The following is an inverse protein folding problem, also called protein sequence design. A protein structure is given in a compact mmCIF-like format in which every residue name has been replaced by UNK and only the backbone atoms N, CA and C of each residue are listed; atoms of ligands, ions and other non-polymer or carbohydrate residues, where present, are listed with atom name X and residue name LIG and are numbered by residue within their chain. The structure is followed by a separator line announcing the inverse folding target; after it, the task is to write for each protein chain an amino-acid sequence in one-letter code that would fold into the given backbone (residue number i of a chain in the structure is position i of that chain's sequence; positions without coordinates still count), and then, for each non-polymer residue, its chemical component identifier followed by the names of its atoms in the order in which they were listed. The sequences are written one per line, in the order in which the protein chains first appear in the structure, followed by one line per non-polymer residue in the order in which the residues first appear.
data_IF_899778302876
#
_entry.id   IF_899778302876
#
_cell.length_a   1.000
_cell.length_b   1.000
_cell.length_c   1.000
_cell.angle_alpha   90.00
_cell.angle_beta   90.00
_cell.angle_gamma   90.00
#
_symmetry.space_group_name_H-M   'P 1'
#
loop_
_entity.id
_entity.type
_entity.pdbx_description
1 polymer ?
#
# COMPACT_ATOMS: atom_id res chain seq x y z
N UNK A 1 -11.68 -7.72 5.20
CA UNK A 1 -10.51 -7.73 3.90
C UNK A 1 -9.59 -9.35 4.42
N UNK A 2 -10.31 -10.34 4.41
CA UNK A 2 -9.55 -11.60 4.30
C UNK A 2 -8.72 -12.23 3.38
N UNK A 3 -9.58 -11.59 1.84
CA UNK A 3 -8.84 -12.16 0.58
C UNK A 3 -7.57 -11.36 0.55
N UNK A 4 -7.06 -10.38 1.24
CA UNK A 4 -5.76 -9.73 1.23
C UNK A 4 -5.24 -9.91 2.53
N UNK A 5 -5.56 -9.89 3.52
CA UNK A 5 -4.70 -10.00 4.55
C UNK A 5 -4.10 -11.28 5.23
N UNK A 6 -4.82 -12.17 5.04
CA UNK A 6 -4.43 -13.38 4.60
C UNK A 6 -5.33 -14.62 4.08
N UNK A 7 -5.29 -14.91 2.54
CA UNK A 7 -6.58 -15.65 1.80
C UNK A 7 -6.91 -16.68 2.13
N UNK A 8 -6.20 -17.32 3.25
CA UNK A 8 -6.90 -18.81 3.85
C UNK A 8 -8.08 -18.63 5.02
N UNK A 9 -8.27 -17.04 5.61
CA UNK A 9 -9.00 -16.56 6.10
C UNK A 9 -10.33 -16.47 5.88
N UNK A 10 -10.50 -16.85 4.24
CA UNK A 10 -12.14 -16.39 3.61
C UNK A 10 -12.66 -17.93 3.98
N UNK A 11 -11.66 -18.83 4.20
CA UNK A 11 -12.94 -20.51 4.75
C UNK A 11 -13.62 -20.16 5.36
N UNK A 12 -13.42 -19.08 6.10
CA UNK A 12 -14.06 -18.89 7.97
C UNK A 12 -15.51 -17.95 7.28
N UNK A 13 -15.54 -17.56 6.63
CA UNK A 13 -16.88 -16.35 5.99
C UNK A 13 -18.09 -17.10 5.62
N UNK A 14 -19.15 -17.19 5.60
CA UNK A 14 -20.16 -17.60 6.05
C UNK A 14 -20.83 -16.55 4.77
N UNK A 15 -21.25 -17.78 3.41
CA UNK A 15 -21.89 -16.97 1.91
C UNK A 15 -20.88 -16.34 1.35
N UNK A 16 -21.51 -14.92 1.00
CA UNK A 16 -20.60 -13.97 0.10
C UNK A 16 -20.73 -12.92 0.93
N UNK A 17 -19.48 -12.13 1.05
CA UNK A 17 -19.08 -10.84 1.74
C UNK A 17 -18.64 -9.98 0.94
N UNK A 18 -19.14 -8.50 1.30
CA UNK A 18 -18.33 -7.54 0.93
C UNK A 18 -18.08 -6.67 2.00
N UNK A 19 -16.90 -6.14 1.65
CA UNK A 19 -16.47 -5.08 2.91
C UNK A 19 -15.95 -3.47 2.00
N UNK A 20 -16.00 -2.83 2.36
CA UNK A 20 -15.60 -1.66 1.77
C UNK A 20 -15.17 -0.54 2.69
N UNK A 21 -13.89 -0.14 2.74
CA UNK A 21 -13.21 1.03 4.14
C UNK A 21 -12.63 2.32 3.33
N UNK A 22 -12.68 3.46 4.06
CA UNK A 22 -11.88 4.39 3.88
C UNK A 22 -11.15 5.15 4.90
N UNK A 23 -9.56 5.19 4.86
CA UNK A 23 -8.85 5.77 6.28
C UNK A 23 -8.26 6.91 5.55
N UNK A 24 -8.93 8.45 6.35
CA UNK A 24 -8.22 9.68 6.18
C UNK A 24 -6.52 9.60 7.20
N UNK A 25 -5.81 9.77 6.51
CA UNK A 25 -4.05 9.78 7.55
C UNK A 25 -4.07 11.56 7.05
N UNK A 26 -3.42 12.53 8.14
CA UNK A 26 -2.82 13.26 8.17
C UNK A 26 -1.76 12.96 8.39
N UNK A 27 -0.97 13.96 7.32
CA UNK A 27 0.76 14.25 7.55
C UNK A 27 1.74 15.20 8.00
N UNK A 28 2.33 15.59 9.03
CA UNK A 28 3.36 16.64 9.43
C UNK A 28 4.75 16.62 8.93
N UNK A 29 5.15 16.72 8.05
CA UNK A 29 6.59 16.60 7.21
C UNK A 29 7.01 18.36 8.07
N UNK A 30 7.36 18.21 8.88
CA UNK A 30 8.16 19.83 8.65
C UNK A 30 9.76 19.52 8.54
N UNK A 31 10.81 20.41 8.22
CA UNK A 31 12.20 20.43 7.80
C UNK A 31 12.29 21.56 8.45
N UNK A 32 13.74 21.87 9.63
CA UNK A 32 14.82 22.53 10.48
C UNK A 32 15.86 22.73 9.67
N UNK A 33 16.39 23.82 9.24
CA UNK A 33 17.61 23.98 8.11
C UNK A 33 18.11 24.35 9.99
N UNK A 34 19.47 23.60 10.08
CA UNK A 34 20.39 24.34 10.95
C UNK A 34 21.40 24.94 10.43
N UNK A 35 22.31 26.12 10.69
CA UNK A 35 23.31 26.97 10.47
C UNK A 35 22.95 27.70 9.30
N UNK A 36 22.08 29.46 9.60
CA UNK A 36 21.80 30.54 8.88
C UNK A 36 22.88 31.13 8.20
N UNK A 37 23.83 30.84 8.27
CA UNK A 37 24.99 31.88 7.71
C UNK A 37 25.94 31.50 6.81
N UNK A 38 25.97 30.32 6.01
CA UNK A 38 26.75 30.20 4.97
C UNK A 38 25.90 29.49 3.77
N UNK A 39 25.46 30.43 2.31
CA UNK A 39 24.90 29.34 0.85
C UNK A 39 22.82 30.35 1.10
N UNK A 40 22.42 29.93 -0.30
CA UNK A 40 21.40 31.04 -0.43
C UNK A 40 19.99 29.96 0.24
N UNK A 41 19.98 29.08 0.23
CA UNK A 41 18.87 28.18 0.75
C UNK A 41 18.70 28.09 2.39
N UNK A 42 18.35 28.80 3.22
CA UNK A 42 17.77 29.24 4.53
C UNK A 42 16.31 28.81 5.19
N UNK A 43 15.46 28.28 4.42
CA UNK A 43 14.01 28.17 4.76
C UNK A 43 13.73 26.98 5.19
N UNK A 44 13.16 26.56 5.76
CA UNK A 44 12.60 25.35 6.69
C UNK A 44 11.32 24.68 5.81
N UNK A 45 11.16 25.45 4.80
CA UNK A 45 10.14 25.02 3.72
C UNK A 45 8.56 24.61 3.83
N UNK A 46 8.33 24.89 5.49
CA UNK A 46 7.00 24.84 5.53
C UNK A 46 6.73 22.95 6.00
N UNK A 47 5.19 22.94 6.30
CA UNK A 47 5.21 21.56 6.35
C UNK A 47 4.59 21.26 5.12
N UNK A 48 5.64 20.06 4.34
CA UNK A 48 5.30 19.49 3.29
C UNK A 48 3.91 18.11 3.50
N UNK A 49 3.43 18.50 4.87
CA UNK A 49 2.19 16.94 4.53
C UNK A 49 0.99 17.26 3.90
N UNK A 50 0.36 16.38 4.13
CA UNK A 50 -0.81 16.57 3.57
C UNK A 50 -1.69 15.46 3.95
N UNK A 51 -2.99 15.56 3.80
CA UNK A 51 -4.29 14.74 4.36
C UNK A 51 -4.21 13.43 2.77
N UNK A 52 -3.79 12.37 3.04
CA UNK A 52 -3.93 11.18 2.05
C UNK A 52 -5.47 9.96 2.56
N UNK A 53 -5.92 10.12 1.05
CA UNK A 53 -7.33 9.18 1.79
C UNK A 53 -7.08 7.52 0.76
N UNK A 54 -6.96 6.47 2.02
CA UNK A 54 -6.73 5.72 1.92
C UNK A 54 -8.05 4.71 1.59
N UNK A 55 -8.61 4.60 0.34
CA UNK A 55 -10.42 3.13 0.14
C UNK A 55 -9.50 2.08 -0.13
N UNK A 56 -9.93 1.53 0.26
CA UNK A 56 -10.29 -0.57 0.42
C UNK A 56 -11.37 -0.82 0.15
N UNK A 57 -11.65 -1.92 -0.79
CA UNK A 57 -12.78 -2.90 -1.40
C UNK A 57 -12.28 -4.27 -1.33
N UNK A 58 -12.74 -4.86 -0.59
CA UNK A 58 -12.62 -6.59 -0.87
C UNK A 58 -14.41 -7.36 -1.07
N UNK A 59 -14.35 -8.24 -1.24
CA UNK A 59 -15.19 -9.11 -2.09
C UNK A 59 -15.05 -10.30 -1.80
N UNK A 60 -15.52 -11.36 -1.05
CA UNK A 60 -15.25 -12.82 -1.27
C UNK A 60 -16.96 -13.65 -1.85
N UNK A 61 -16.37 -14.54 -2.95
CA UNK A 61 -17.64 -15.43 -3.20
C UNK A 61 -17.50 -16.80 -2.78
N UNK A 62 -18.35 -17.54 -1.48
CA UNK A 62 -18.63 -18.69 -1.17
C UNK A 62 -18.67 -19.80 -2.39
N UNK A 63 -17.61 -20.57 -3.24
CA UNK A 63 -18.25 -21.46 -3.98
C UNK A 63 -18.82 -22.67 -3.60
N UNK A 64 -18.40 -23.28 -2.54
CA UNK A 64 -19.01 -23.81 -1.53
C UNK A 64 -18.27 -23.88 -0.13
N UNK A 65 -18.70 -24.75 0.92
CA UNK A 65 -18.61 -24.67 2.63
C UNK A 65 -17.06 -24.64 2.41
N UNK A 66 -16.15 -25.08 1.89
CA UNK A 66 -14.77 -25.25 1.56
C UNK A 66 -13.90 -24.53 0.94
N UNK A 67 -14.41 -23.86 -0.21
CA UNK A 67 -13.89 -23.19 -1.17
C UNK A 67 -14.30 -22.09 -1.28
N UNK A 68 -13.31 -21.25 -1.45
CA UNK A 68 -13.67 -19.58 -1.68
C UNK A 68 -12.87 -18.81 -2.52
N UNK A 69 -13.54 -18.13 -3.23
CA UNK A 69 -13.05 -16.95 -4.50
C UNK A 69 -13.26 -15.45 -3.61
N UNK A 70 -11.97 -14.86 -4.12
CA UNK A 70 -11.97 -13.49 -3.50
C UNK A 70 -11.37 -12.45 -4.40
N UNK A 71 -11.75 -11.14 -4.87
CA UNK A 71 -10.55 -9.74 -4.84
C UNK A 71 -11.32 -8.61 -4.32
N UNK A 72 -9.70 -8.32 -3.89
CA UNK A 72 -9.55 -7.01 -2.82
C UNK A 72 -8.80 -5.99 -4.10
N UNK A 73 -9.21 -4.62 -3.59
CA UNK A 73 -8.51 -3.38 -4.07
C UNK A 73 -8.22 -2.41 -3.11
N UNK A 74 -6.90 -2.33 -3.10
CA UNK A 74 -6.03 -1.65 -1.84
C UNK A 74 -5.17 -0.47 -2.04
N UNK A 75 -5.38 0.82 -1.61
CA UNK A 75 -4.28 1.57 -1.90
C UNK A 75 -3.28 1.41 -0.64
N UNK A 76 -2.14 1.08 -1.08
CA UNK A 76 -0.64 0.65 -0.06
C UNK A 76 0.06 1.88 0.38
N UNK A 77 0.04 2.50 -0.70
CA UNK A 77 1.12 3.38 -0.43
C UNK A 77 0.80 4.75 -0.99
N UNK A 78 0.57 5.92 -0.68
CA UNK A 78 0.05 7.20 -1.08
C UNK A 78 0.60 8.55 -0.94
N UNK A 79 1.49 8.88 -0.44
CA UNK A 79 2.59 9.43 0.16
C UNK A 79 3.04 10.70 -0.62
N UNK A 80 2.71 12.04 -0.02
CA UNK A 80 3.03 12.98 -1.13
C UNK A 80 3.52 14.04 0.05
N UNK A 81 4.86 14.82 -0.51
CA UNK A 81 5.59 15.44 0.00
C UNK A 81 5.79 17.12 -1.04
N UNK A 82 5.40 18.27 -0.36
CA UNK A 82 5.25 19.38 -1.06
C UNK A 82 5.83 20.56 -0.34
N UNK A 83 7.14 20.78 -0.92
CA UNK A 83 7.91 21.99 0.27
C UNK A 83 8.05 23.16 -0.48
N UNK A 84 7.95 24.04 0.34
CA UNK A 84 7.60 25.76 -0.53
C UNK A 84 9.12 26.08 -1.23
N UNK A 85 9.17 26.47 -2.49
CA UNK A 85 9.74 26.34 -3.63
C UNK A 85 10.84 27.56 -3.37
N UNK A 86 11.17 27.88 -2.21
CA UNK A 86 12.37 28.21 -1.43
C UNK A 86 13.10 27.47 -0.54
N UNK A 87 12.54 26.87 -0.12
CA UNK A 87 13.48 25.60 1.35
C UNK A 87 14.98 25.39 0.89
N UNK A 88 15.45 25.17 1.89
CA UNK A 88 17.10 25.08 1.97
C UNK A 88 17.47 23.46 1.04
N UNK A 89 16.43 22.69 1.00
CA UNK A 89 16.46 21.43 -0.11
C UNK A 89 16.01 20.83 -1.32
N UNK A 90 15.24 22.33 -1.96
CA UNK A 90 14.91 22.35 -3.35
C UNK A 90 15.80 21.54 -4.40
N UNK A 91 17.19 21.98 -3.99
CA UNK A 91 17.51 20.61 -5.05
C UNK A 91 17.75 19.71 -5.26
N UNK A 92 17.43 18.86 -4.01
CA UNK A 92 17.27 17.35 -3.51
C UNK A 92 15.73 17.22 -3.78
N UNK A 93 14.65 17.98 -2.92
CA UNK A 93 13.49 17.33 -3.45
C UNK A 93 12.46 18.73 -3.10
N UNK A 94 11.99 19.13 -4.34
CA UNK A 94 10.79 20.25 -3.90
C UNK A 94 9.56 19.84 -3.86
N UNK A 95 9.23 18.52 -4.55
CA UNK A 95 8.13 17.57 -4.59
C UNK A 95 8.16 16.39 -4.75
N UNK A 96 7.63 15.51 -3.90
CA UNK A 96 7.61 13.73 -4.40
C UNK A 96 6.60 13.44 -3.95
N UNK A 97 5.91 12.59 -5.29
CA UNK A 97 4.57 11.33 -3.99
C UNK A 97 4.98 10.44 -5.22
N UNK A 98 4.49 9.02 -4.23
CA UNK A 98 4.36 7.94 -4.64
C UNK A 98 3.03 7.36 -4.22
N UNK A 99 1.92 6.62 -5.36
CA UNK A 99 1.52 6.17 -5.23
C UNK A 99 1.18 4.53 -5.89
N UNK A 100 0.52 3.64 -4.72
CA UNK A 100 0.56 2.55 -5.10
C UNK A 100 -1.49 1.75 -5.27
N UNK A 101 -1.58 1.05 -6.23
CA UNK A 101 -3.02 0.65 -6.33
C UNK A 101 -2.93 -0.63 -5.89
N UNK A 102 -2.84 -1.43 -5.38
CA UNK A 102 -2.93 -3.17 -5.37
C UNK A 102 -4.67 -4.16 -5.82
N UNK A 103 -4.51 -5.12 -7.06
CA UNK A 103 -5.76 -5.75 -6.85
C UNK A 103 -5.48 -6.44 -6.85
N UNK A 104 -6.10 -7.65 -5.99
CA UNK A 104 -5.14 -9.05 -5.25
C UNK A 104 -6.69 -10.06 -5.85
N UNK A 105 -6.87 -10.87 -7.09
CA UNK A 105 -7.69 -11.72 -6.96
C UNK A 105 -7.02 -12.61 -6.14
N UNK A 106 -8.24 -14.05 -5.09
CA UNK A 106 -7.19 -15.15 -4.47
C UNK A 106 -8.10 -15.64 -4.59
N UNK A 107 -7.63 -16.89 -4.17
CA UNK A 107 -8.29 -18.24 -3.82
C UNK A 107 -8.17 -19.08 -2.36
N UNK A 108 -9.10 -19.40 -1.77
CA UNK A 108 -8.80 -20.26 -0.38
C UNK A 108 -9.71 -21.76 -0.37
N UNK A 109 -8.92 -22.54 0.59
CA UNK A 109 -9.61 -23.72 0.34
C UNK A 109 -9.21 -24.84 1.67
N UNK A 110 -10.05 -25.37 2.58
CA UNK A 110 -10.36 -25.96 3.60
C UNK A 110 -9.69 -26.89 3.00
N UNK A 111 -9.01 -27.74 3.67
CA UNK A 111 -7.78 -28.60 3.62
C UNK A 111 -8.50 -29.66 4.47
N UNK A 112 -8.49 -29.09 5.75
CA UNK A 112 -8.86 -30.32 6.74
C UNK A 112 -10.16 -29.10 7.80
N UNK A 113 -10.80 -29.50 8.55
CA UNK A 113 -11.58 -29.04 9.63
C UNK A 113 -11.20 -27.99 10.24
N UNK A 114 -9.32 -28.04 10.59
CA UNK A 114 -8.56 -27.36 11.12
C UNK A 114 -7.45 -26.41 10.27
N UNK A 115 -7.38 -26.94 9.27
CA UNK A 115 -6.07 -26.46 8.65
C UNK A 115 -7.37 -25.98 6.66
N UNK A 116 -7.00 -24.45 6.53
CA UNK A 116 -7.00 -23.90 5.14
C UNK A 116 -6.31 -23.40 4.87
N UNK A 117 -5.83 -23.34 3.49
CA UNK A 117 -4.61 -22.79 2.82
C UNK A 117 -5.65 -21.49 1.89
N UNK A 118 -4.83 -20.69 1.45
CA UNK A 118 -4.76 -19.64 0.50
C UNK A 118 -4.03 -19.04 -0.36
N UNK A 119 -4.09 -19.07 -1.93
CA UNK A 119 -2.99 -17.99 -2.44
C UNK A 119 -3.87 -16.88 -3.26
N UNK A 120 -3.02 -15.76 -3.54
CA UNK A 120 -2.96 -14.75 -3.99
C UNK A 120 -2.24 -14.43 -5.37
N UNK A 121 -2.71 -13.60 -6.27
CA UNK A 121 -1.81 -13.04 -7.34
C UNK A 121 -1.62 -11.03 -6.85
N UNK A 122 -1.36 -11.12 -7.14
CA UNK A 122 -0.81 -9.32 -6.45
C UNK A 122 -0.77 -8.19 -8.05
N UNK A 123 -1.49 -7.43 -9.06
CA UNK A 123 -1.09 -6.69 -9.39
C UNK A 123 -1.19 -5.18 -9.45
N UNK A 124 0.01 -4.20 -9.21
CA UNK A 124 0.45 -3.39 -8.51
C UNK A 124 0.22 -2.14 -9.51
N UNK A 125 -0.20 -1.14 -9.64
CA UNK A 125 -0.34 -0.02 -10.37
C UNK A 125 0.79 0.78 -9.27
N UNK A 126 2.10 1.22 -10.03
CA UNK A 126 2.53 2.21 -9.40
C UNK A 126 3.26 3.56 -10.16
N UNK A 127 2.78 4.51 -9.28
CA UNK A 127 3.14 5.83 -9.91
C UNK A 127 3.86 6.55 -8.99
N UNK A 128 4.79 7.32 -9.39
CA UNK A 128 6.03 7.99 -8.81
C UNK A 128 6.22 9.44 -9.24
N UNK A 129 6.21 10.67 -9.12
CA UNK A 129 6.33 11.81 -9.55
C UNK A 129 7.60 12.06 -8.67
N UNK A 130 8.06 13.13 -8.94
CA UNK A 130 9.30 14.28 -8.22
C UNK A 130 9.87 15.51 -9.18
N UNK A 131 9.80 16.08 -8.15
CA UNK A 131 10.16 17.52 -8.75
C UNK A 131 11.52 18.24 -7.80
N UNK A 132 12.30 18.75 -8.50
CA UNK A 132 13.48 19.38 -7.50
C UNK A 132 13.89 20.43 -8.51
N UNK A 133 14.53 21.69 -7.87
CA UNK A 133 15.21 22.76 -8.76
C UNK A 133 16.51 22.84 -8.38
N UNK A 134 17.39 22.94 -9.88
CA UNK A 134 18.48 23.08 -10.13
C UNK A 134 19.37 24.61 -11.22
N UNK A 135 19.87 25.04 -10.06
CA UNK A 135 20.07 26.46 -10.85
C UNK A 135 19.12 26.93 -11.25
N UNK A 136 18.10 27.34 -10.92
CA UNK A 136 16.76 27.80 -10.86
C UNK A 136 16.37 27.35 -12.20
N UNK A 137 16.14 26.24 -12.73
CA UNK A 137 15.28 25.66 -13.13
C UNK A 137 14.46 24.31 -12.67
N UNK A 138 13.92 24.11 -12.95
CA UNK A 138 12.68 22.72 -12.30
C UNK A 138 12.87 21.56 -13.44
N UNK A 139 12.97 20.64 -12.70
CA UNK A 139 13.44 19.44 -13.12
C UNK A 139 12.04 18.30 -12.28
N UNK A 140 11.61 17.53 -13.58
CA UNK A 140 10.13 16.67 -12.86
C UNK A 140 11.03 15.19 -13.62
N UNK A 141 10.62 14.31 -12.96
CA UNK A 141 10.21 12.88 -13.15
C UNK A 141 8.68 12.20 -13.04
N UNK A 142 8.14 11.86 -13.88
CA UNK A 142 7.09 11.21 -13.87
C UNK A 142 7.11 9.61 -14.46
N UNK A 143 6.94 8.43 -13.64
CA UNK A 143 7.05 7.30 -13.73
C UNK A 143 5.89 6.64 -13.29
N UNK A 144 5.81 6.13 -14.04
CA UNK A 144 4.88 4.60 -13.88
C UNK A 144 4.82 3.03 -14.19
N UNK A 145 4.82 2.11 -13.81
CA UNK A 145 4.65 0.74 -14.33
C UNK A 145 3.66 -0.49 -13.19
N UNK A 146 3.82 -1.65 -13.94
CA UNK A 146 2.77 -2.47 -13.32
C UNK A 146 3.24 -3.60 -13.01
N UNK A 147 3.42 -3.72 -11.60
CA UNK A 147 4.61 -5.14 -11.22
C UNK A 147 3.56 -5.90 -10.54
N UNK A 148 4.04 -7.24 -10.59
CA UNK A 148 3.59 -8.51 -10.49
C UNK A 148 3.90 -8.89 -8.88
N UNK A 149 3.40 -10.04 -8.19
CA UNK A 149 3.83 -10.58 -7.24
C UNK A 149 2.77 -11.89 -6.67
N UNK A 150 2.69 -12.02 -5.51
CA UNK A 150 1.99 -13.60 -5.22
C UNK A 150 1.83 -13.43 -3.78
N UNK A 151 1.04 -14.10 -3.19
CA UNK A 151 0.45 -13.83 -1.42
C UNK A 151 0.36 -15.59 -1.13
N UNK A 152 0.65 -16.15 -0.20
CA UNK A 152 0.55 -18.00 0.14
C UNK A 152 -0.12 -17.19 1.52
N UNK A 153 -1.15 -18.09 2.23
CA UNK A 153 -1.63 -17.43 3.12
C UNK A 153 -1.64 -19.14 4.06
N UNK A 154 -1.43 -19.29 4.98
CA UNK A 154 -1.94 -20.85 5.56
C UNK A 154 -3.07 -20.44 7.55
N UNK A 155 -4.02 -21.10 7.46
CA UNK A 155 -4.51 -21.17 9.14
C UNK A 155 -4.90 -22.14 9.33
N UNK A 156 -3.69 -21.80 10.85
CA UNK A 156 -4.83 -23.39 11.69
C UNK A 156 -5.50 -22.97 12.99
N UNK A 157 -6.43 -23.61 13.03
CA UNK A 157 -7.37 -23.62 14.15
C UNK A 157 -7.22 -24.70 14.88
N UNK A 158 -6.34 -24.46 16.58
CA UNK A 158 -5.87 -25.32 17.41
C UNK A 158 -7.31 -25.88 18.25
N UNK A 159 -8.25 -24.90 18.16
CA UNK A 159 -9.57 -25.33 19.02
C UNK A 159 -10.55 -24.19 18.49
N UNK A 160 -11.48 -23.97 18.91
CA UNK A 160 -12.39 -23.31 18.76
C UNK A 160 -12.36 -21.68 19.17
N UNK A 161 -11.40 -21.49 20.14
CA UNK A 161 -11.09 -20.07 20.39
C UNK A 161 -9.68 -19.68 19.87
N UNK A 162 -8.62 -20.39 20.06
CA UNK A 162 -7.37 -20.49 19.20
C UNK A 162 -7.23 -20.69 17.63
N UNK A 163 -6.30 -19.67 17.36
CA UNK A 163 -6.08 -19.59 15.55
C UNK A 163 -4.74 -18.97 15.70
N UNK A 164 -4.27 -19.74 14.49
CA UNK A 164 -2.64 -19.42 14.54
C UNK A 164 -2.54 -18.98 12.81
N UNK A 165 -2.16 -17.82 12.17
CA UNK A 165 -2.27 -17.85 11.10
C UNK A 165 -0.94 -17.37 10.19
N UNK A 166 -0.41 -17.79 9.36
CA UNK A 166 0.79 -17.76 8.64
C UNK A 166 0.52 -16.83 6.92
N UNK A 167 1.01 -15.99 6.94
CA UNK A 167 0.87 -15.38 5.32
C UNK A 167 2.44 -15.20 5.03
N UNK A 168 3.25 -15.26 3.89
CA UNK A 168 3.96 -14.66 3.16
C UNK A 168 3.30 -13.75 1.46
N UNK A 169 4.22 -13.06 1.69
CA UNK A 169 3.89 -11.96 0.34
C UNK A 169 5.10 -11.87 -0.58
N UNK A 170 4.69 -12.07 -1.85
CA UNK A 170 6.29 -12.28 -2.83
C UNK A 170 6.94 -10.68 -2.83
N UNK A 171 8.20 -10.58 -2.74
CA UNK A 171 8.64 -9.58 -3.69
C UNK A 171 7.89 -9.14 -4.61
N UNK A 172 7.83 -7.51 -4.81
CA UNK A 172 7.26 -7.38 -6.04
C UNK A 172 8.71 -5.80 -6.74
N UNK A 173 8.96 -6.10 -7.75
CA UNK A 173 9.92 -5.64 -8.41
C UNK A 173 9.06 -4.26 -9.54
N UNK A 174 9.37 -3.07 -9.33
CA UNK A 174 8.68 -2.40 -10.39
C UNK A 174 9.55 -1.45 -11.20
N UNK A 175 9.91 -1.30 -12.39
CA UNK A 175 10.99 -0.48 -13.13
C UNK A 175 10.24 0.23 -13.43
N UNK A 176 10.73 1.38 -12.64
CA UNK A 176 10.30 3.17 -12.93
C UNK A 176 11.62 4.12 -13.40
#
# INVERSE_FOLDING_TARGET
MASWSNPANMTQLEGNQVAVGVVAAETDNNFEAEQPKVGPAKKDGGDAGGVVHIPSVAYVHSLSDDLKVGVSLMVHYGNSIDYADDWAGVNVAKSASMETIQVQPSVAYRVTDSLSLGAGINANYIKAEQELTVMGQDLGLDADDVAYGWTAGATWDLNQSNRLGLVYRSEVNADL
#
